data_IF_605046586156
#
_entry.id   IF_605046586156
#
_cell.length_a   1.000
_cell.length_b   1.000
_cell.length_c   1.000
_cell.angle_alpha   90.00
_cell.angle_beta   90.00
_cell.angle_gamma   90.00
#
_symmetry.space_group_name_H-M   'P 1'
#
loop_
_entity.id
_entity.type
_entity.pdbx_description
1 polymer ?
#
# COMPACT_ATOMS: atom_id res chain seq x y z
N UNK A 1 -9.77 -15.67 -9.08
CA UNK A 1 -8.28 -15.86 -8.88
C UNK A 1 -7.62 -14.04 -8.03
N UNK A 2 -7.66 -14.70 -7.15
CA UNK A 2 -7.26 -13.33 -6.13
C UNK A 2 -5.95 -13.39 -5.71
N UNK A 3 -4.68 -12.66 -5.95
CA UNK A 3 -3.44 -13.10 -5.71
C UNK A 3 -2.93 -11.77 -4.79
N UNK A 4 -3.13 -12.70 -3.37
CA UNK A 4 -2.77 -11.67 -2.51
C UNK A 4 -1.08 -11.93 -2.19
N UNK A 5 -0.60 -11.15 -1.76
CA UNK A 5 1.36 -10.12 -1.80
C UNK A 5 1.81 -10.32 -3.37
N UNK A 6 1.16 -8.84 -3.58
CA UNK A 6 2.07 -8.04 -4.45
C UNK A 6 3.18 -6.80 -4.58
N UNK A 7 2.94 -6.55 -3.12
CA UNK A 7 3.83 -5.41 -2.26
C UNK A 7 4.99 -5.04 -1.60
N UNK A 8 5.50 -4.03 -1.68
CA UNK A 8 6.81 -3.76 -1.23
C UNK A 8 7.00 -3.86 0.52
N UNK A 9 7.95 -4.24 0.55
CA UNK A 9 8.55 -4.99 2.22
C UNK A 9 8.20 -4.10 3.34
N UNK A 10 7.87 -2.56 3.40
CA UNK A 10 7.27 -2.26 4.36
C UNK A 10 6.12 -1.32 4.55
N UNK A 11 5.21 -1.92 3.09
CA UNK A 11 3.54 -1.95 3.48
C UNK A 11 3.33 -3.31 3.29
N UNK A 12 3.51 -4.03 3.46
CA UNK A 12 3.16 -5.81 3.53
C UNK A 12 2.26 -5.49 4.56
N UNK A 13 2.16 -5.45 5.52
CA UNK A 13 1.56 -5.43 6.40
C UNK A 13 -0.33 -4.81 6.09
N UNK A 14 -0.32 -3.53 5.98
CA UNK A 14 -1.32 -2.96 5.81
C UNK A 14 -1.83 -3.66 4.43
N UNK A 15 -1.01 -3.37 3.46
CA UNK A 15 -1.64 -4.60 2.20
C UNK A 15 -2.38 -5.71 2.73
N UNK A 16 -1.45 -6.51 3.01
CA UNK A 16 -1.94 -8.00 2.98
C UNK A 16 -3.55 -8.13 3.74
N UNK A 17 -3.60 -7.47 5.19
CA UNK A 17 -5.13 -6.88 5.75
C UNK A 17 -5.65 -6.39 5.08
N UNK A 18 -5.57 -5.36 4.28
CA UNK A 18 -6.89 -5.08 3.49
C UNK A 18 -6.96 -5.51 1.83
N UNK A 19 -6.41 -6.63 1.33
CA UNK A 19 -6.42 -7.70 0.52
C UNK A 19 -7.29 -9.26 0.99
N UNK A 20 -6.71 -9.52 2.38
CA UNK A 20 -7.78 -10.19 3.22
C UNK A 20 -8.83 -9.90 3.56
N UNK A 21 -9.09 -8.79 3.75
CA UNK A 21 -10.66 -8.16 4.34
C UNK A 21 -11.11 -8.02 3.47
N UNK A 22 -10.89 -7.73 1.83
CA UNK A 22 -11.66 -7.48 0.83
C UNK A 22 -12.10 -9.02 0.02
N UNK A 23 -11.06 -9.99 0.20
CA UNK A 23 -11.05 -11.21 -0.24
C UNK A 23 -12.33 -12.14 0.50
N UNK A 24 -12.24 -12.05 1.72
CA UNK A 24 -13.12 -12.51 2.92
C UNK A 24 -14.71 -11.62 2.47
N UNK A 25 -15.01 -10.58 2.17
CA UNK A 25 -16.02 -10.15 1.92
C UNK A 25 -16.49 -10.23 0.56
N UNK A 26 -15.63 -10.50 -0.87
CA UNK A 26 -16.08 -11.46 -1.71
C UNK A 26 -17.11 -12.52 -1.46
N UNK A 27 -15.91 -13.12 -0.94
CA UNK A 27 -16.70 -14.59 -0.71
C UNK A 27 -17.95 -14.86 0.20
N UNK A 28 -17.91 -13.78 1.17
CA UNK A 28 -19.32 -13.51 1.77
C UNK A 28 -20.31 -13.11 0.98
N UNK A 29 -20.06 -12.50 -0.01
CA UNK A 29 -21.29 -11.87 -0.96
C UNK A 29 -21.21 -10.55 -0.15
N UNK A 30 -20.78 -9.51 0.43
CA UNK A 30 -20.84 -8.49 0.52
C UNK A 30 -19.98 -7.46 -0.26
N UNK A 31 -18.95 -7.99 -1.15
CA UNK A 31 -18.65 -7.24 -2.56
C UNK A 31 -18.84 -8.60 -3.52
N UNK A 32 -19.93 -7.70 -4.79
CA UNK A 32 -20.18 -8.42 -5.58
C UNK A 32 -19.19 -8.22 -6.79
N UNK A 33 -18.21 -9.08 -7.76
CA UNK A 33 -17.07 -8.85 -8.52
C UNK A 33 -17.82 -8.42 -9.52
N UNK A 34 -17.53 -7.74 -10.56
CA UNK A 34 -18.00 -7.25 -11.82
C UNK A 34 -17.59 -8.46 -12.94
N UNK A 35 -18.26 -8.33 -13.95
CA UNK A 35 -18.27 -9.34 -14.75
C UNK A 35 -16.61 -9.63 -15.24
N UNK A 36 -16.54 -10.41 -15.85
CA UNK A 36 -15.19 -11.16 -16.64
C UNK A 36 -14.25 -10.02 -17.26
N UNK A 37 -15.62 -9.55 -18.18
CA UNK A 37 -15.20 -9.15 -19.33
C UNK A 37 -14.61 -7.29 -18.81
N UNK A 38 -15.02 -6.89 -17.90
CA UNK A 38 -15.35 -5.60 -17.23
C UNK A 38 -13.63 -5.95 -16.16
N UNK A 39 -13.31 -6.82 -15.44
CA UNK A 39 -12.07 -6.96 -14.89
C UNK A 39 -10.93 -7.35 -15.77
N UNK A 40 -11.42 -7.83 -16.47
CA UNK A 40 -9.74 -7.69 -17.86
C UNK A 40 -9.79 -6.39 -18.53
N UNK A 41 -10.98 -5.27 -18.39
CA UNK A 41 -10.76 -4.21 -19.34
C UNK A 41 -10.34 -3.30 -17.86
N UNK A 42 -10.58 -3.64 -17.02
CA UNK A 42 -10.12 -2.54 -15.97
C UNK A 42 -8.63 -2.81 -15.68
N UNK A 43 -8.04 -3.84 -15.56
CA UNK A 43 -6.97 -4.46 -15.61
C UNK A 43 -5.96 -4.27 -17.21
N UNK A 44 -6.47 -4.01 -17.76
CA UNK A 44 -5.67 -3.38 -19.11
C UNK A 44 -5.20 -1.82 -19.31
N UNK A 45 -6.96 -1.18 -18.47
CA UNK A 45 -7.07 0.00 -18.36
C UNK A 45 -5.67 0.70 -17.50
N UNK A 46 -5.72 -0.25 -16.23
CA UNK A 46 -4.49 0.59 -15.28
C UNK A 46 -3.19 -0.07 -15.89
N UNK A 47 -3.08 -0.83 -16.36
CA UNK A 47 -2.08 -0.99 -17.17
C UNK A 47 -1.43 -0.23 -18.20
N UNK A 48 -2.15 0.30 -19.15
CA UNK A 48 -2.06 1.14 -20.30
C UNK A 48 -1.40 2.57 -19.17
N UNK A 49 -2.59 2.87 -18.28
CA UNK A 49 -2.14 4.21 -17.27
C UNK A 49 -1.08 3.98 -17.02
N UNK A 50 -0.26 3.22 -16.31
CA UNK A 50 1.39 2.71 -15.71
C UNK A 50 2.18 2.93 -16.73
N UNK A 51 1.76 2.40 -18.15
CA UNK A 51 2.65 2.40 -19.04
C UNK A 51 2.86 3.92 -20.13
N UNK A 52 1.60 4.64 -19.72
CA UNK A 52 1.72 5.75 -20.20
C UNK A 52 2.59 6.87 -19.21
N UNK A 53 2.41 6.87 -17.73
CA UNK A 53 3.14 7.76 -16.78
C UNK A 53 4.65 8.29 -16.93
N UNK A 54 5.12 6.88 -17.67
CA UNK A 54 6.91 7.45 -17.58
C UNK A 54 7.57 6.23 -16.40
N UNK A 55 6.81 6.16 -15.39
CA UNK A 55 7.29 4.95 -14.86
C UNK A 55 7.07 3.65 -15.55
N UNK A 56 7.92 3.99 -16.95
CA UNK A 56 7.96 2.20 -17.39
C UNK A 56 9.67 1.72 -16.89
N UNK A 57 9.23 1.29 -15.74
CA UNK A 57 10.30 0.08 -15.38
C UNK A 57 9.46 -0.88 -15.28
N UNK A 58 10.27 -0.98 -16.68
CA UNK A 58 10.60 -2.93 -16.60
C UNK A 58 9.02 -3.56 -16.34
N UNK A 59 8.67 -4.52 -17.32
CA UNK A 59 7.26 -5.42 -16.40
C UNK A 59 7.28 -6.54 -15.48
N UNK A 60 8.66 -6.55 -14.97
CA UNK A 60 8.85 -6.88 -13.55
C UNK A 60 8.59 -5.85 -11.87
N UNK A 61 8.76 -4.26 -12.69
CA UNK A 61 8.02 -3.54 -11.43
C UNK A 61 6.86 -2.87 -11.36
N UNK A 62 6.18 -3.24 -12.95
CA UNK A 62 4.43 -2.58 -12.86
C UNK A 62 3.84 -2.93 -11.92
N UNK A 63 4.07 -3.69 -11.43
CA UNK A 63 3.03 -3.61 -9.83
C UNK A 63 3.57 -3.05 -8.30
N UNK A 64 4.64 -2.07 -8.62
CA UNK A 64 5.23 -0.74 -7.82
C UNK A 64 3.96 0.10 -7.85
N UNK A 65 2.81 -0.10 -6.32
CA UNK A 65 1.60 1.15 -5.96
C UNK A 65 2.32 2.53 -6.07
N UNK A 66 3.25 2.43 -5.65
CA UNK A 66 4.20 3.61 -5.22
C UNK A 66 3.45 4.69 -4.33
N UNK A 67 3.23 5.99 -4.62
CA UNK A 67 1.78 7.25 -4.36
C UNK A 67 0.76 6.49 -4.30
N UNK A 68 -0.36 5.95 -5.53
CA UNK A 68 -1.27 4.96 -5.60
C UNK A 68 -1.43 3.96 -4.54
N UNK A 69 -0.62 3.36 -4.03
CA UNK A 69 -0.98 2.41 -2.71
C UNK A 69 -2.04 2.85 -1.61
N UNK A 70 -1.89 4.00 -0.93
CA UNK A 70 -2.98 4.33 -0.12
C UNK A 70 -4.07 4.11 -0.08
N UNK A 71 -4.64 5.23 -1.81
CA UNK A 71 -5.31 5.58 -2.25
C UNK A 71 -6.34 4.25 -2.84
N UNK A 72 -5.45 3.01 -2.82
CA UNK A 72 -6.24 1.56 -3.10
C UNK A 72 -6.34 1.14 -2.26
N UNK A 73 -5.86 1.32 -1.21
CA UNK A 73 -6.09 0.66 0.07
C UNK A 73 -7.48 1.09 1.00
N UNK A 74 -8.11 2.59 0.69
CA UNK A 74 -9.22 3.11 0.91
C UNK A 74 -10.02 2.48 0.11
N UNK A 75 -9.82 2.33 -1.30
CA UNK A 75 -10.49 1.97 -2.09
C UNK A 75 -11.33 0.20 -1.80
N UNK A 76 -10.21 -0.42 -1.48
CA UNK A 76 -11.12 -1.81 -1.17
C UNK A 76 -11.63 -1.50 0.71
N UNK A 77 -11.23 -0.78 1.31
CA UNK A 77 -12.12 -0.41 2.91
C UNK A 77 -13.68 0.37 1.95
N UNK A 78 -13.48 0.96 1.18
CA UNK A 78 -14.80 1.52 0.86
C UNK A 78 -15.78 -0.02 0.27
N UNK A 79 -15.49 -0.48 -0.63
CA UNK A 79 -16.40 -1.77 -1.19
C UNK A 79 -16.38 -2.50 -0.41
N UNK A 80 -15.18 -3.19 0.61
CA UNK A 80 -15.41 -4.26 1.55
C UNK A 80 -16.29 -3.92 2.81
N UNK A 81 -16.55 -2.67 2.83
CA UNK A 81 -17.18 -2.11 4.57
C UNK A 81 -16.26 -2.09 5.78
N UNK A 82 -14.67 -1.77 5.65
CA UNK A 82 -13.92 -2.02 6.51
C UNK A 82 -13.42 -0.32 6.38
N UNK A 83 -12.58 -0.09 7.73
CA UNK A 83 -12.61 1.11 7.74
C UNK A 83 -10.74 1.34 7.66
N UNK A 84 -10.80 2.35 6.62
CA UNK A 84 -9.27 2.96 6.22
C UNK A 84 -8.30 3.09 6.94
N UNK A 85 -7.09 2.50 6.85
CA UNK A 85 -6.02 2.80 7.64
C UNK A 85 -5.92 4.37 8.05
N UNK A 86 -5.64 4.60 9.17
CA UNK A 86 -5.37 6.01 9.95
C UNK A 86 -3.99 6.73 9.28
N UNK A 87 -4.11 8.07 8.56
CA UNK A 87 -2.72 8.60 8.33
C UNK A 87 -1.94 8.67 9.24
N UNK A 88 -1.78 8.38 10.34
CA UNK A 88 -0.21 8.01 11.27
C UNK A 88 0.42 6.96 10.63
N UNK A 89 -0.17 5.33 9.98
CA UNK A 89 -0.03 4.51 9.80
C UNK A 89 0.89 4.71 8.51
N UNK A 90 0.34 5.88 7.57
CA UNK A 90 0.89 5.74 5.89
C UNK A 90 2.19 6.92 6.33
N UNK A 91 2.21 7.64 7.45
CA UNK A 91 3.33 8.38 7.70
C UNK A 91 4.58 7.59 8.47
N UNK A 92 4.15 6.88 9.16
CA UNK A 92 5.06 5.56 9.78
C UNK A 92 5.59 5.19 8.28
N UNK A 93 5.18 4.46 7.90
CA UNK A 93 5.56 4.09 6.53
C UNK A 93 6.44 4.53 5.53
N UNK A 94 5.89 5.52 5.49
CA UNK A 94 6.37 6.55 4.41
C UNK A 94 8.02 7.31 4.82
N UNK A 95 8.05 7.56 6.29
CA UNK A 95 9.35 8.00 7.19
C UNK A 95 10.33 6.73 7.28
N UNK A 96 9.79 5.69 7.25
CA UNK A 96 10.75 4.52 7.63
C UNK A 96 11.39 3.97 6.22
N UNK A 97 10.20 4.06 4.91
CA UNK A 97 11.11 4.19 3.69
C UNK A 97 11.85 5.09 3.37
N UNK A 98 11.83 6.56 3.83
CA UNK A 98 12.53 7.69 3.75
C UNK A 98 14.04 7.08 4.41
N UNK A 99 14.21 6.99 5.57
CA UNK A 99 14.84 6.49 6.15
C UNK A 99 16.20 5.39 5.83
N UNK A 100 15.56 4.44 5.70
CA UNK A 100 16.36 3.32 4.79
C UNK A 100 17.27 4.05 3.21
N UNK A 101 16.13 4.92 2.70
CA UNK A 101 16.66 5.14 1.13
C UNK A 101 17.91 6.40 1.41
N UNK A 102 17.81 7.05 2.65
CA UNK A 102 18.88 8.37 2.88
C UNK A 102 19.80 7.58 3.43
N UNK A 103 19.56 6.86 4.77
CA UNK A 103 20.99 6.45 5.46
C UNK A 103 20.70 4.58 5.33
N UNK A 104 21.38 3.73 4.83
CA UNK A 104 21.63 2.92 4.61
C UNK A 104 22.55 2.14 6.09
N UNK A 105 23.45 2.55 6.73
CA UNK A 105 24.25 2.41 8.01
C UNK A 105 23.32 2.69 9.28
N UNK A 106 22.55 3.72 9.88
CA UNK A 106 22.07 3.94 10.98
C UNK A 106 20.64 3.96 11.00
N UNK A 107 19.94 4.05 9.52
CA UNK A 107 18.21 4.66 10.05
C UNK A 107 17.62 2.90 11.76
N UNK A 108 18.20 2.39 12.02
CA UNK A 108 17.28 1.56 12.66
C UNK A 108 17.54 2.40 13.69
N UNK A 109 18.33 2.99 14.21
CA UNK A 109 18.56 4.10 15.35
C UNK A 109 17.55 4.88 15.62
N UNK A 110 16.94 5.28 14.72
CA UNK A 110 15.94 6.44 14.69
C UNK A 110 15.04 5.52 15.38
N UNK A 111 13.88 6.17 16.31
CA UNK A 111 12.46 5.90 16.87
C UNK A 111 11.32 6.56 15.73
N UNK A 112 10.28 5.91 15.28
CA UNK A 112 9.45 6.29 14.67
C UNK A 112 8.17 5.73 15.57
N UNK A 113 7.49 6.96 16.76
CA UNK A 113 6.49 6.61 17.00
C UNK A 113 5.40 7.22 16.69
N UNK A 114 4.18 6.45 16.61
CA UNK A 114 2.74 6.99 16.91
C UNK A 114 2.31 7.96 18.05
N UNK A 115 1.86 9.03 17.83
CA UNK A 115 1.53 9.80 18.66
C UNK A 115 -0.24 10.00 19.09
N UNK A 116 -1.12 9.63 17.86
CA UNK A 116 -2.21 9.76 17.57
C UNK A 116 -2.66 9.01 16.13
N UNK A 117 -4.06 9.29 15.96
CA UNK A 117 -4.71 8.66 14.31
C UNK A 117 -3.50 9.85 13.45
N UNK A 118 -3.25 10.72 13.83
CA UNK A 118 -2.65 11.34 12.41
C UNK A 118 -1.45 11.93 12.75
N UNK A 119 -0.90 12.26 13.99
CA UNK A 119 0.62 12.62 13.97
C UNK A 119 1.85 10.98 14.36
N UNK A 120 2.66 11.53 14.24
CA UNK A 120 4.05 10.65 13.89
C UNK A 120 5.28 11.36 14.64
N UNK A 121 6.37 11.14 15.40
CA UNK A 121 7.32 11.55 15.90
C UNK A 121 8.61 10.80 15.62
N UNK A 122 9.35 11.17 15.02
CA UNK A 122 10.70 10.88 14.35
C UNK A 122 11.47 11.69 15.40
N UNK A 123 12.44 10.50 15.94
CA UNK A 123 13.48 10.79 16.73
C UNK A 123 14.83 10.21 16.45
N UNK A 124 15.66 11.27 16.27
CA UNK A 124 17.17 10.69 15.51
C UNK A 124 17.91 10.51 16.61
N UNK A 125 18.52 9.19 16.87
CA UNK A 125 19.70 9.01 18.00
C UNK A 125 21.07 9.29 16.91
N UNK A 126 21.43 10.57 18.28
CA UNK A 126 23.16 11.44 17.71
C UNK A 126 23.86 10.10 18.29
N UNK A 127 24.24 9.43 17.19
CA UNK A 127 25.57 8.45 17.54
C UNK A 127 26.62 9.36 18.29
N UNK A 128 26.97 9.20 19.62
CA UNK A 128 28.08 9.28 19.94
C UNK A 128 29.16 8.39 19.86
#
# INVERSE_FOLDING_TARGET
MAFPLLLTLITITPTLDCQLKYYKAVLEGTVKLPSTEEMVKNMEDDYRERMSEGDGLNRLVAHGMGEKLWGYLEELGGEAGFEPYEPATRKLSEAAFRAVRTDTATFKNDILQRVDSENILHIKQSVS
#
